data_IF_526421518568
#
_entry.id   IF_526421518568
#
_cell.length_a   1.000
_cell.length_b   1.000
_cell.length_c   1.000
_cell.angle_alpha   90.00
_cell.angle_beta   90.00
_cell.angle_gamma   90.00
#
_symmetry.space_group_name_H-M   'P 1'
#
loop_
_entity.id
_entity.type
_entity.pdbx_description
1 polymer ?
#
# COMPACT_ATOMS: atom_id res chain seq x y z
N UNK A 1 -12.35 -8.61 -17.69
CA UNK A 1 -12.86 -7.29 -17.99
C UNK A 1 -12.60 -6.01 -17.13
N UNK A 2 -11.74 -5.08 -17.42
CA UNK A 2 -11.24 -3.55 -16.73
C UNK A 2 -12.93 -2.53 -17.03
N UNK A 3 -13.09 -2.00 -15.66
CA UNK A 3 -14.05 -1.10 -15.63
C UNK A 3 -12.91 0.08 -15.64
N UNK A 4 -13.62 0.35 -16.53
CA UNK A 4 -12.80 1.78 -17.29
C UNK A 4 -13.26 2.93 -16.10
N UNK A 5 -11.63 3.52 -15.81
CA UNK A 5 -11.59 4.48 -14.79
C UNK A 5 -11.54 3.72 -13.45
N UNK A 6 -11.78 2.87 -13.04
CA UNK A 6 -11.31 2.29 -11.62
C UNK A 6 -10.00 1.31 -11.57
N UNK A 7 -10.26 0.59 -12.22
CA UNK A 7 -8.92 -0.32 -12.78
C UNK A 7 -8.05 0.37 -13.87
N UNK A 8 -6.76 1.30 -13.15
CA UNK A 8 -6.02 1.90 -14.16
C UNK A 8 -4.78 1.91 -13.73
N UNK A 9 -3.63 1.79 -15.44
CA UNK A 9 -2.27 1.49 -14.64
C UNK A 9 -1.53 2.45 -13.97
N UNK A 10 -2.22 3.67 -14.30
CA UNK A 10 -2.01 4.69 -13.28
C UNK A 10 -2.18 5.22 -12.23
N UNK A 11 -1.46 5.95 -11.41
CA UNK A 11 -2.14 6.10 -10.10
C UNK A 11 -2.83 7.50 -9.90
N UNK A 12 -3.90 7.19 -10.25
CA UNK A 12 -5.07 8.43 -10.07
C UNK A 12 -5.26 9.23 -8.29
N UNK A 13 -5.05 10.31 -8.68
CA UNK A 13 -5.82 11.12 -7.81
C UNK A 13 -6.93 11.35 -7.31
N UNK A 14 -7.92 10.86 -6.36
CA UNK A 14 -9.21 11.05 -5.93
C UNK A 14 -9.77 11.34 -4.98
N UNK A 15 -9.12 12.05 -4.44
CA UNK A 15 -8.74 13.14 -2.95
C UNK A 15 -9.86 13.95 -2.57
N UNK A 16 -10.46 14.66 -3.88
CA UNK A 16 -11.39 15.60 -3.83
C UNK A 16 -12.94 14.98 -4.02
N UNK A 17 -12.50 13.89 -5.12
CA UNK A 17 -14.06 13.53 -5.54
C UNK A 17 -13.77 11.29 -5.22
N UNK A 18 -14.05 11.24 -3.88
CA UNK A 18 -13.41 9.89 -4.14
C UNK A 18 -14.37 8.68 -4.57
N UNK A 19 -14.11 7.94 -5.19
CA UNK A 19 -14.95 6.72 -5.91
C UNK A 19 -15.77 6.00 -4.30
N UNK A 20 -16.82 5.72 -3.95
CA UNK A 20 -17.31 4.81 -3.64
C UNK A 20 -18.16 3.66 -4.05
N UNK A 21 -18.16 2.73 -3.44
CA UNK A 21 -19.03 1.40 -3.89
C UNK A 21 -19.33 0.71 -2.47
N UNK A 22 -20.61 0.43 -2.71
CA UNK A 22 -21.48 -0.50 -1.78
C UNK A 22 -21.66 -1.57 -2.58
N UNK A 23 -20.45 -2.63 -1.09
CA UNK A 23 -19.92 -3.96 -0.92
C UNK A 23 -20.87 -4.61 -0.73
N UNK A 24 -21.98 -4.69 0.20
CA UNK A 24 -23.19 -5.21 0.17
C UNK A 24 -23.45 -5.71 -1.36
N UNK A 25 -23.70 -4.69 -1.87
CA UNK A 25 -24.33 -4.88 -3.44
C UNK A 25 -23.99 -5.52 -4.44
N UNK A 26 -22.12 -4.79 -4.13
CA UNK A 26 -21.28 -5.04 -5.49
C UNK A 26 -19.77 -5.47 -4.91
N UNK A 27 -19.56 -6.52 -4.16
CA UNK A 27 -18.39 -6.94 -3.73
C UNK A 27 -17.64 -7.29 -4.68
N UNK A 28 -17.51 -7.18 -5.60
CA UNK A 28 -16.96 -7.15 -7.06
C UNK A 28 -15.76 -6.04 -7.23
N UNK A 29 -15.93 -4.96 -6.82
CA UNK A 29 -16.30 -3.22 -6.68
C UNK A 29 -16.13 -2.68 -8.45
N UNK A 30 -17.59 -2.76 -8.89
CA UNK A 30 -17.66 -3.03 -9.78
C UNK A 30 -18.59 -1.59 -10.59
N UNK A 31 -18.90 -1.14 -9.84
CA UNK A 31 -20.20 0.19 -9.91
C UNK A 31 -20.26 0.86 -8.66
N UNK A 32 -19.50 1.90 -9.25
CA UNK A 32 -19.30 3.17 -8.38
C UNK A 32 -20.92 4.16 -8.25
N UNK A 33 -21.08 4.45 -6.98
CA UNK A 33 -22.35 5.92 -6.32
C UNK A 33 -21.81 6.52 -7.41
N UNK A 34 -23.55 6.64 -7.95
CA UNK A 34 -23.10 8.36 -9.16
C UNK A 34 -22.82 9.59 -7.82
N UNK A 35 -22.16 10.15 -7.91
CA UNK A 35 -21.39 11.20 -7.31
C UNK A 35 -22.72 12.42 -6.92
N UNK A 36 -23.92 12.29 -7.40
CA UNK A 36 -25.12 13.64 -7.56
C UNK A 36 -25.95 12.79 -6.99
N UNK A 37 -25.94 11.45 -5.99
CA UNK A 37 -27.54 11.14 -4.90
C UNK A 37 -26.95 11.10 -3.70
N UNK A 38 -27.72 11.63 -2.84
CA UNK A 38 -27.37 11.78 -1.13
C UNK A 38 -26.72 10.36 -0.92
N UNK A 39 -26.99 9.16 -1.39
CA UNK A 39 -26.20 7.94 -0.33
C UNK A 39 -24.94 8.34 -0.98
N UNK A 40 -24.48 8.93 -1.72
CA UNK A 40 -22.87 8.97 -2.35
C UNK A 40 -22.56 10.30 -1.46
N UNK A 41 -23.44 11.46 -1.06
CA UNK A 41 -22.79 12.70 -0.57
C UNK A 41 -23.32 12.26 0.89
N UNK A 42 -23.92 11.48 1.83
CA UNK A 42 -23.96 10.83 3.00
C UNK A 42 -22.68 10.04 3.62
N UNK A 43 -22.27 9.27 2.95
CA UNK A 43 -21.41 8.21 3.19
C UNK A 43 -20.16 9.13 2.86
N UNK A 44 -19.86 9.76 2.05
CA UNK A 44 -18.33 10.69 1.99
C UNK A 44 -18.41 11.28 2.99
N UNK A 45 -19.02 12.19 3.44
CA UNK A 45 -18.90 13.26 4.51
C UNK A 45 -18.47 12.35 5.71
N UNK A 46 -19.27 10.94 6.11
CA UNK A 46 -19.08 10.10 7.88
C UNK A 46 -17.91 9.81 7.12
N UNK A 47 -17.29 9.18 5.75
CA UNK A 47 -15.91 8.80 5.96
C UNK A 47 -14.91 9.69 5.98
N UNK A 48 -14.66 10.92 5.64
CA UNK A 48 -13.95 12.09 5.85
C UNK A 48 -14.05 12.83 7.11
N UNK A 49 -15.07 12.52 8.10
CA UNK A 49 -15.18 12.62 9.47
C UNK A 49 -14.36 11.34 10.18
N UNK A 50 -14.49 10.33 9.98
CA UNK A 50 -13.28 9.09 10.44
C UNK A 50 -11.42 9.46 10.30
N UNK A 51 -11.58 9.85 8.69
CA UNK A 51 -10.28 9.66 7.96
C UNK A 51 -9.53 10.75 8.57
N UNK A 52 -10.02 11.65 8.55
CA UNK A 52 -9.93 12.83 9.08
C UNK A 52 -9.50 13.11 11.03
N UNK A 53 -10.35 12.62 11.64
CA UNK A 53 -9.85 12.53 12.88
C UNK A 53 -8.82 11.29 13.10
N UNK A 54 -8.96 10.01 12.15
CA UNK A 54 -7.58 9.28 12.12
C UNK A 54 -6.40 10.05 11.86
N UNK A 55 -6.33 10.53 10.98
CA UNK A 55 -5.12 11.16 10.15
C UNK A 55 -4.29 12.40 11.18
N UNK A 56 -5.59 12.93 11.95
CA UNK A 56 -4.91 14.44 12.46
C UNK A 56 -4.02 13.30 13.82
N UNK A 57 -4.24 12.54 14.27
CA UNK A 57 -3.66 11.74 15.54
C UNK A 57 -2.52 11.16 15.26
N UNK A 58 -2.69 10.64 13.60
CA UNK A 58 -1.33 9.63 13.37
C UNK A 58 -0.26 10.13 13.67
N UNK A 59 0.88 9.34 14.65
CA UNK A 59 2.41 9.70 14.23
C UNK A 59 2.65 8.55 13.86
N UNK A 60 3.31 9.01 12.38
CA UNK A 60 3.88 7.84 11.39
C UNK A 60 5.33 7.48 12.31
N UNK A 61 5.98 6.25 12.13
CA UNK A 61 7.25 5.65 12.02
C UNK A 61 8.04 6.02 11.12
N UNK A 62 9.29 5.92 11.63
CA UNK A 62 10.10 5.81 10.60
C UNK A 62 10.41 4.68 9.29
N UNK A 63 10.28 5.03 8.22
CA UNK A 63 10.13 4.39 6.77
C UNK A 63 11.20 3.01 7.54
N UNK A 64 11.15 1.78 7.24
CA UNK A 64 11.84 0.76 7.73
C UNK A 64 12.32 0.04 6.31
N UNK A 65 11.64 0.58 5.10
CA UNK A 65 11.84 -0.16 4.34
C UNK A 65 12.28 0.53 2.47
N UNK A 66 13.32 1.11 3.29
CA UNK A 66 13.87 2.20 2.51
C UNK A 66 15.27 2.30 1.69
N UNK A 67 15.98 1.15 2.86
CA UNK A 67 17.08 1.12 2.58
C UNK A 67 17.86 -0.35 2.33
N UNK A 68 18.12 -1.14 1.12
CA UNK A 68 19.01 -2.16 0.98
C UNK A 68 20.52 -2.80 1.00
N UNK A 69 20.57 -3.73 1.43
CA UNK A 69 21.80 -4.37 1.24
C UNK A 69 21.81 -5.34 0.69
N UNK A 70 22.82 -6.19 -0.27
CA UNK A 70 22.94 -7.45 -0.44
C UNK A 70 23.94 -7.82 0.44
N UNK A 71 24.55 -7.28 1.41
CA UNK A 71 25.60 -8.52 2.33
C UNK A 71 24.90 -8.54 3.36
N UNK A 72 23.36 -8.15 3.65
CA UNK A 72 22.69 -8.55 5.02
C UNK A 72 21.25 -9.50 4.39
N UNK A 73 21.53 -9.96 3.58
CA UNK A 73 21.08 -11.41 2.70
C UNK A 73 21.41 -12.45 3.75
N UNK A 74 20.94 -13.74 3.39
CA UNK A 74 21.04 -14.98 4.44
C UNK A 74 21.83 -15.38 3.96
N UNK A 75 23.10 -14.74 3.69
CA UNK A 75 24.35 -15.21 3.23
C UNK A 75 24.92 -16.40 4.66
N UNK A 76 24.79 -16.16 6.10
CA UNK A 76 25.42 -16.56 7.10
C UNK A 76 24.26 -17.10 8.30
N UNK A 77 23.42 -17.57 8.23
CA UNK A 77 21.81 -17.43 9.11
C UNK A 77 22.76 -18.59 10.26
N UNK A 78 21.61 -18.64 11.28
CA UNK A 78 22.40 -19.10 12.68
C UNK A 78 22.24 -20.47 12.24
N UNK A 79 22.91 -21.16 12.46
CA UNK A 79 23.27 -22.65 12.32
C UNK A 79 23.66 -23.11 10.78
N UNK A 80 24.22 -22.00 10.38
CA UNK A 80 24.73 -22.74 9.03
C UNK A 80 26.27 -23.52 9.15
N UNK A 81 26.89 -23.28 10.10
CA UNK A 81 28.19 -23.55 10.29
C UNK A 81 27.80 -25.14 10.77
N UNK A 82 26.94 -25.40 11.58
CA UNK A 82 26.94 -27.02 11.66
C UNK A 82 26.24 -27.79 10.51
N UNK A 83 25.61 -27.38 9.65
CA UNK A 83 25.48 -28.36 8.09
C UNK A 83 26.48 -27.87 6.99
N UNK A 84 27.30 -27.13 7.09
CA UNK A 84 28.35 -26.64 6.24
C UNK A 84 27.56 -26.06 5.21
N UNK A 85 26.89 -25.08 5.47
CA UNK A 85 25.82 -24.36 4.37
C UNK A 85 26.08 -22.70 4.19
N UNK A 86 27.06 -22.47 4.95
CA UNK A 86 27.77 -20.58 5.37
C UNK A 86 28.28 -20.46 4.07
N UNK A 87 27.94 -19.08 3.28
CA UNK A 87 28.13 -18.43 2.34
C UNK A 87 28.99 -17.17 2.83
N UNK A 88 30.01 -17.09 1.81
CA UNK A 88 30.27 -15.22 2.60
C UNK A 88 29.87 -14.43 1.73
N UNK A 89 29.82 -13.55 2.30
CA UNK A 89 28.42 -12.25 1.95
C UNK A 89 29.33 -11.33 0.92
N UNK A 90 28.96 -10.80 -0.23
CA UNK A 90 29.57 -9.81 -0.64
C UNK A 90 29.69 -8.61 -0.05
N UNK A 91 30.57 -7.11 -0.47
CA UNK A 91 30.86 -5.95 0.26
C UNK A 91 29.50 -4.99 0.34
N UNK A 92 29.59 -4.64 1.94
CA UNK A 92 28.28 -4.27 2.41
C UNK A 92 28.75 -2.58 1.74
N UNK A 93 27.23 -2.54 0.67
CA UNK A 93 26.89 -1.22 0.64
C UNK A 93 25.50 -0.75 0.44
N UNK A 94 25.44 -0.12 1.31
CA UNK A 94 23.75 0.22 1.67
C UNK A 94 23.15 0.84 0.51
N UNK A 95 22.40 1.17 -0.15
CA UNK A 95 21.41 1.73 -1.07
C UNK A 95 19.92 1.77 -0.96
N UNK A 96 18.93 2.83 -1.61
CA UNK A 96 18.18 3.28 -2.10
C UNK A 96 17.11 2.13 -2.25
N UNK A 97 16.42 0.84 -1.58
CA UNK A 97 15.72 0.18 -2.24
C UNK A 97 14.65 0.48 -4.12
N UNK A 98 14.74 -0.21 -4.47
CA UNK A 98 13.67 -0.20 -5.68
C UNK A 98 12.58 -0.74 -5.57
N UNK A 99 11.61 0.01 -5.50
CA UNK A 99 10.06 -0.27 -5.25
C UNK A 99 9.38 0.23 -6.79
N UNK A 100 8.55 -0.85 -7.65
CA UNK A 100 8.08 -0.85 -8.71
C UNK A 100 6.29 -0.15 -8.48
N UNK A 101 6.59 0.77 -9.56
CA UNK A 101 5.64 1.16 -9.70
C UNK A 101 4.32 0.64 -10.05
#
# INVERSE_FOLDING_TARGET
MSIANLTTPEQINRTDTPVVIDLSRDPGEMYQLPTYTDEYETEVNKMYKVITDHVTDMVKGRPALDWCDQAVMNWSPSGCEALNDCLTPPKSDPYRCYWPH
#
